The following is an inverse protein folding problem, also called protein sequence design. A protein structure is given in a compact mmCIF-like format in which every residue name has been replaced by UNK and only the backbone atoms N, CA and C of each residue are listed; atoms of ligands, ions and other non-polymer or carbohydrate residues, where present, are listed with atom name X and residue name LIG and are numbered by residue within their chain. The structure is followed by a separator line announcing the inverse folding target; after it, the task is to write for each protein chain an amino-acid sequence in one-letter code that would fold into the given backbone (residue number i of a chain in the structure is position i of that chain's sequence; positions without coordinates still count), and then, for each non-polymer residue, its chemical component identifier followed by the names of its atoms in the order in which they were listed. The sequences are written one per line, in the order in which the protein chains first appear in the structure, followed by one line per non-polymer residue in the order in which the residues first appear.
data_IF_230320585623
#
_entry.id   IF_230320585623
#
_cell.length_a   1.000
_cell.length_b   1.000
_cell.length_c   1.000
_cell.angle_alpha   90.00
_cell.angle_beta   90.00
_cell.angle_gamma   90.00
#
_symmetry.space_group_name_H-M   'P 1'
#
loop_
_entity.id
_entity.type
_entity.pdbx_description
1 polymer ?
#
# COMPACT_ATOMS: atom_id res chain seq x y z
N UNK A 1 7.09 -2.22 23.20
CA UNK A 1 6.88 -1.64 21.63
C UNK A 1 7.93 -2.94 21.02
N UNK A 2 7.40 -3.88 20.47
CA UNK A 2 8.41 -4.91 19.64
C UNK A 2 8.88 -3.99 18.24
N UNK A 3 9.93 -3.11 18.49
CA UNK A 3 10.41 -2.50 16.83
C UNK A 3 11.33 -3.68 16.53
N UNK A 4 10.91 -4.81 15.40
CA UNK A 4 11.62 -5.60 14.96
C UNK A 4 12.54 -4.31 13.91
N UNK A 5 13.31 -4.38 14.42
CA UNK A 5 14.43 -3.28 13.49
C UNK A 5 14.61 -4.21 11.85
N UNK A 6 13.81 -3.46 11.25
CA UNK A 6 13.84 -4.24 9.71
C UNK A 6 15.41 -4.03 9.32
N UNK A 7 15.93 -4.80 8.73
CA UNK A 7 17.51 -3.98 8.30
C UNK A 7 16.64 -3.33 6.65
N UNK A 8 16.91 -2.00 6.69
CA UNK A 8 16.65 -1.35 5.24
C UNK A 8 17.92 -1.41 4.63
N UNK A 9 17.79 -2.05 3.49
CA UNK A 9 19.25 -1.97 2.91
C UNK A 9 19.27 -0.75 1.87
N UNK A 10 20.22 -0.52 1.27
CA UNK A 10 20.04 0.87 0.91
C UNK A 10 19.18 1.01 -0.73
N UNK A 11 18.70 0.04 -1.04
CA UNK A 11 17.85 -0.22 -2.35
C UNK A 11 16.22 0.05 -1.56
N UNK A 12 15.95 -0.53 -0.18
CA UNK A 12 14.89 -0.20 0.28
C UNK A 12 14.99 1.15 0.65
N UNK A 13 16.01 2.15 1.19
CA UNK A 13 16.12 3.57 0.97
C UNK A 13 16.03 4.17 0.19
N UNK A 14 16.27 3.77 -1.19
CA UNK A 14 16.25 4.63 -2.05
C UNK A 14 14.60 4.59 -2.99
N UNK A 15 13.29 3.38 -2.79
CA UNK A 15 12.22 2.77 -2.64
C UNK A 15 11.55 4.20 -1.80
N UNK A 16 11.91 4.24 -0.20
CA UNK A 16 11.23 4.81 0.72
C UNK A 16 11.77 6.09 0.30
N UNK A 17 12.38 6.97 -0.29
CA UNK A 17 13.12 7.85 -0.69
C UNK A 17 11.93 8.44 -1.69
N UNK A 18 11.86 7.47 -3.12
CA UNK A 18 10.69 7.97 -3.99
C UNK A 18 9.81 7.98 -4.00
N UNK A 19 9.37 7.22 -2.99
CA UNK A 19 7.69 7.31 -2.73
C UNK A 19 7.29 8.54 -1.62
N UNK A 20 8.08 8.74 -1.05
CA UNK A 20 7.96 9.41 0.06
C UNK A 20 7.90 11.34 -0.94
N UNK A 21 8.87 11.50 -2.55
CA UNK A 21 8.60 12.35 -3.05
C UNK A 21 7.13 12.47 -4.03
N UNK A 22 6.44 11.38 -4.01
CA UNK A 22 5.63 11.42 -5.04
C UNK A 22 3.93 12.25 -3.96
N UNK A 23 2.99 12.35 -4.98
CA UNK A 23 2.27 12.96 -4.40
C UNK A 23 1.32 11.76 -3.36
N UNK A 24 0.42 12.38 -2.80
CA UNK A 24 -0.47 11.49 -2.18
C UNK A 24 -1.50 10.48 -2.71
N UNK A 25 -1.91 11.27 -3.82
CA UNK A 25 -2.78 10.41 -5.04
C UNK A 25 -2.01 9.44 -5.77
N UNK A 26 -0.67 9.43 -6.19
CA UNK A 26 -0.18 8.58 -6.71
C UNK A 26 0.51 7.38 -5.95
N UNK A 27 0.75 7.63 -4.63
CA UNK A 27 1.27 6.83 -3.61
C UNK A 27 -0.30 5.75 -3.14
N UNK A 28 -1.17 6.29 -3.15
CA UNK A 28 -2.81 5.70 -2.85
C UNK A 28 -3.24 4.84 -3.77
N UNK A 29 -3.04 5.36 -5.80
CA UNK A 29 -2.85 4.31 -6.46
C UNK A 29 -2.19 3.45 -6.42
N UNK A 30 -1.16 3.36 -6.02
CA UNK A 30 -0.20 1.86 -6.59
C UNK A 30 -0.58 1.10 -5.21
N UNK A 31 -0.11 1.68 -4.33
CA UNK A 31 -0.68 1.07 -3.05
C UNK A 31 -2.08 0.07 -3.33
N UNK A 32 -2.79 0.79 -4.00
CA UNK A 32 -4.11 0.02 -4.30
C UNK A 32 -3.87 -0.76 -5.05
N UNK A 33 -3.00 -0.82 -6.13
CA UNK A 33 -2.67 -1.77 -7.17
C UNK A 33 -1.45 -2.67 -7.14
N UNK A 34 -0.88 -2.60 -5.70
CA UNK A 34 -0.25 -3.85 -4.81
C UNK A 34 -1.32 -4.73 -4.17
N UNK A 35 -2.36 -4.01 -3.76
CA UNK A 35 -2.96 -4.72 -2.77
C UNK A 35 -3.90 -5.80 -3.62
N UNK A 36 -4.27 -5.24 -5.08
CA UNK A 36 -5.05 -5.80 -6.03
C UNK A 36 -4.71 -6.94 -6.52
N UNK A 37 -3.30 -6.52 -7.08
CA UNK A 37 -2.25 -7.90 -7.50
C UNK A 37 -1.76 -9.21 -6.60
N UNK A 38 -1.65 -8.88 -5.02
CA UNK A 38 -1.32 -9.52 -4.24
C UNK A 38 -2.81 -10.60 -4.06
N UNK A 39 -3.89 -10.17 -3.54
CA UNK A 39 -5.13 -10.87 -3.61
C UNK A 39 -5.54 -11.69 -5.06
N UNK A 40 -5.23 -10.84 -5.78
CA UNK A 40 -5.28 -11.95 -7.31
C UNK A 40 -4.74 -12.92 -7.43
N UNK A 41 -3.45 -12.62 -6.78
CA UNK A 41 -2.43 -14.01 -7.20
C UNK A 41 -2.76 -14.82 -5.86
N UNK A 42 -2.78 -14.21 -4.30
CA UNK A 42 -3.26 -15.70 -2.99
C UNK A 42 -4.18 -16.01 -3.77
N UNK A 43 -5.71 -15.33 -3.71
CA UNK A 43 -7.30 -15.67 -3.97
C UNK A 43 -7.49 -16.16 -5.04
N UNK A 44 -6.78 -15.86 -6.35
CA UNK A 44 -7.70 -15.95 -7.85
C UNK A 44 -8.38 -14.52 -7.85
N UNK A 45 -8.68 -13.71 -7.08
CA UNK A 45 -9.89 -12.76 -7.31
C UNK A 45 -9.37 -11.47 -6.19
N UNK A 46 -9.86 -10.43 -6.04
CA UNK A 46 -9.87 -9.31 -5.38
C UNK A 46 -11.43 -9.37 -4.30
N UNK A 47 -11.13 -9.36 -3.31
CA UNK A 47 -12.08 -9.55 -2.49
C UNK A 47 -12.80 -8.51 -2.41
N UNK A 48 -14.30 -8.61 -2.08
CA UNK A 48 -15.56 -7.71 -2.57
C UNK A 48 -15.36 -6.88 -0.80
N UNK A 49 -15.27 -7.47 0.12
CA UNK A 49 -15.33 -6.75 1.26
C UNK A 49 -14.08 -5.55 1.59
N UNK A 50 -13.16 -5.85 1.18
CA UNK A 50 -11.88 -4.98 0.69
C UNK A 50 -12.50 -3.52 0.26
N UNK A 51 -12.77 -3.96 -0.60
CA UNK A 51 -13.25 -2.68 -1.20
C UNK A 51 -13.98 -1.93 -0.76
N UNK A 52 -15.24 -2.49 -0.18
CA UNK A 52 -15.92 -1.25 0.48
C UNK A 52 -15.22 -0.77 1.38
N UNK A 53 -14.32 -1.10 2.39
CA UNK A 53 -13.90 -0.90 3.19
C UNK A 53 -12.90 0.67 2.97
N UNK A 54 -12.26 0.88 1.89
CA UNK A 54 -11.42 1.65 1.18
C UNK A 54 -12.29 2.66 0.84
N UNK A 55 -13.76 2.44 0.09
CA UNK A 55 -14.68 3.98 -0.46
C UNK A 55 -15.28 4.31 0.31
N UNK A 56 -15.35 3.64 2.05
CA UNK A 56 -16.01 3.97 3.41
C UNK A 56 -15.26 4.93 4.51
N UNK A 57 -13.75 4.66 4.01
CA UNK A 57 -12.84 5.61 4.84
C UNK A 57 -13.36 7.05 4.61
N UNK A 58 -14.18 7.51 4.64
CA UNK A 58 -14.44 9.21 4.42
C UNK A 58 -13.20 9.75 4.78
N UNK A 59 -12.58 10.50 4.23
CA UNK A 59 -12.00 11.62 4.37
C UNK A 59 -12.81 13.22 5.41
N UNK A 60 -13.44 12.42 5.88
CA UNK A 60 -13.55 13.89 6.82
C UNK A 60 -13.01 14.45 7.24
N UNK A 61 -12.95 15.90 6.62
CA UNK A 61 -12.25 17.01 6.07
C UNK A 61 -13.39 17.89 6.77
#
# INVERSE_FOLDING_TARGET
MVANQVKIDEEDLQDILFWLDRPASERIAEVTRLRRAYYSWLLGSYPEHIERAINQRNLDA
#
